data_IF_973819811017
#
_entry.id   IF_973819811017
#
_cell.length_a   1.000
_cell.length_b   1.000
_cell.length_c   1.000
_cell.angle_alpha   90.00
_cell.angle_beta   90.00
_cell.angle_gamma   90.00
#
_symmetry.space_group_name_H-M   'P 1'
#
loop_
_entity.id
_entity.type
_entity.pdbx_description
1 polymer ?
#
# COMPACT_ATOMS: atom_id res chain seq x y z
N UNK A 1 -22.16 14.12 -4.85
CA UNK A 1 -22.14 12.77 -3.93
C UNK A 1 -20.53 12.40 -4.21
N UNK A 2 -19.83 12.16 -5.01
CA UNK A 2 -18.52 11.42 -5.15
C UNK A 2 -17.60 12.03 -3.98
N UNK A 3 -17.66 12.64 -3.20
CA UNK A 3 -16.37 12.75 -1.98
C UNK A 3 -16.43 11.64 -0.54
N UNK A 4 -17.71 11.37 -0.50
CA UNK A 4 -17.91 10.63 0.12
C UNK A 4 -17.33 9.32 0.88
N UNK A 5 -17.56 8.61 -1.29
CA UNK A 5 -17.02 7.37 -1.01
C UNK A 5 -15.32 7.06 -1.26
N UNK A 6 -14.78 8.04 -1.15
CA UNK A 6 -13.30 8.20 -1.40
C UNK A 6 -12.98 8.38 0.19
N UNK A 7 -13.49 8.86 0.78
CA UNK A 7 -13.40 8.82 2.40
C UNK A 7 -13.60 7.56 2.93
N UNK A 8 -14.41 7.09 2.34
CA UNK A 8 -14.51 5.26 3.32
C UNK A 8 -14.29 4.43 2.62
N UNK A 9 -13.33 4.59 1.42
CA UNK A 9 -12.73 3.38 0.66
C UNK A 9 -11.20 3.17 1.18
N UNK A 10 -10.75 4.60 1.86
CA UNK A 10 -9.50 4.77 1.87
C UNK A 10 -9.30 4.32 3.49
N UNK A 11 -10.37 4.49 4.50
CA UNK A 11 -10.62 4.03 5.72
C UNK A 11 -9.99 2.69 5.85
N UNK A 12 -11.23 1.91 4.68
CA UNK A 12 -10.96 0.64 4.60
C UNK A 12 -9.70 -0.13 4.53
N UNK A 13 -9.04 0.53 3.49
CA UNK A 13 -7.40 0.42 3.14
C UNK A 13 -6.67 0.26 4.61
N UNK A 14 -6.52 1.61 4.87
CA UNK A 14 -6.08 1.94 5.80
C UNK A 14 -5.89 0.77 7.21
N UNK A 15 -7.42 0.23 7.58
CA UNK A 15 -7.72 -0.54 8.35
C UNK A 15 -7.33 -2.23 8.09
N UNK A 16 -7.13 -2.41 7.09
CA UNK A 16 -6.70 -3.52 6.00
C UNK A 16 -4.48 -3.44 6.58
N UNK A 17 -4.00 -2.49 6.11
CA UNK A 17 -3.18 -1.99 6.12
C UNK A 17 -2.36 -2.51 7.75
N UNK A 18 -3.05 -1.92 8.64
CA UNK A 18 -2.70 -1.91 10.09
C UNK A 18 -3.01 -3.24 10.48
N UNK A 19 -3.47 -3.98 10.13
CA UNK A 19 -4.26 -5.50 10.19
C UNK A 19 -2.69 -6.46 9.48
N UNK A 20 -2.25 -5.96 8.07
CA UNK A 20 -1.43 -6.69 8.11
C UNK A 20 -0.30 -6.75 8.80
N UNK A 21 0.10 -5.15 8.91
CA UNK A 21 1.50 -4.86 9.86
C UNK A 21 1.52 -5.46 11.13
N UNK A 22 0.20 -5.98 11.91
CA UNK A 22 0.52 -6.22 13.23
C UNK A 22 0.39 -7.90 13.08
N UNK A 23 0.21 -8.19 11.99
CA UNK A 23 0.27 -9.79 11.42
C UNK A 23 1.34 -10.02 11.36
N UNK A 24 2.53 -9.31 10.62
CA UNK A 24 3.89 -9.67 10.33
C UNK A 24 4.74 -9.56 11.36
N UNK A 25 4.93 -8.44 12.17
CA UNK A 25 5.20 -8.12 13.03
C UNK A 25 5.00 -8.87 14.26
N UNK A 26 3.93 -10.05 14.52
CA UNK A 26 4.07 -11.09 15.59
C UNK A 26 4.69 -12.14 14.62
N UNK A 27 4.47 -12.46 13.62
CA UNK A 27 4.55 -13.86 12.93
C UNK A 27 6.04 -14.18 12.47
N UNK A 28 6.57 -13.00 12.10
CA UNK A 28 7.84 -13.01 11.81
C UNK A 28 8.91 -12.28 12.50
N UNK A 29 8.36 -11.67 13.74
CA UNK A 29 9.14 -10.55 14.69
C UNK A 29 10.11 -9.48 14.32
N UNK A 30 9.74 -9.07 13.45
CA UNK A 30 10.32 -8.02 12.56
C UNK A 30 10.57 -6.86 13.56
N UNK A 31 11.79 -5.86 13.38
CA UNK A 31 12.05 -5.01 14.20
C UNK A 31 11.23 -3.22 14.11
N UNK A 32 10.83 -2.94 15.11
CA UNK A 32 9.86 -1.88 15.14
C UNK A 32 10.44 -0.51 13.44
N UNK A 33 11.76 -0.66 13.16
CA UNK A 33 12.04 0.16 12.27
C UNK A 33 12.20 -0.44 10.70
N UNK A 34 11.76 -2.05 11.04
CA UNK A 34 11.09 -2.69 9.62
C UNK A 34 9.78 -2.33 9.83
N UNK A 35 8.83 -2.18 10.24
CA UNK A 35 7.71 -2.78 10.60
C UNK A 35 7.43 -0.71 10.20
N UNK A 36 8.10 0.00 10.58
CA UNK A 36 8.08 1.63 10.24
C UNK A 36 8.33 2.13 8.73
N UNK A 37 9.51 1.08 8.21
CA UNK A 37 9.76 1.21 6.92
C UNK A 37 8.18 0.68 5.82
N UNK A 38 7.92 -0.44 6.49
CA UNK A 38 6.73 -0.90 5.82
C UNK A 38 5.34 -0.24 5.82
N UNK A 39 5.19 0.43 6.84
CA UNK A 39 4.41 1.26 6.98
C UNK A 39 4.35 2.28 6.15
N UNK A 40 5.70 2.94 5.97
CA UNK A 40 5.62 4.39 4.83
C UNK A 40 5.67 3.56 3.39
N UNK A 41 5.77 2.89 3.08
CA UNK A 41 5.85 1.94 1.34
C UNK A 41 4.70 2.02 1.25
N UNK A 42 4.07 1.26 2.16
CA UNK A 42 2.68 0.93 2.07
C UNK A 42 1.70 1.55 2.17
N UNK A 43 1.89 2.41 3.28
CA UNK A 43 1.02 3.52 2.93
C UNK A 43 1.18 4.43 1.29
N UNK A 44 2.11 4.06 1.25
CA UNK A 44 2.34 5.00 -0.75
C UNK A 44 1.01 3.58 -1.69
N UNK A 45 1.09 2.84 -1.36
CA UNK A 45 0.54 1.82 -1.96
C UNK A 45 -1.64 2.11 -1.29
N UNK A 46 -1.48 2.28 -0.46
CA UNK A 46 -2.72 2.77 0.04
C UNK A 46 -3.55 4.02 -0.68
N UNK A 47 -2.63 4.89 -0.53
CA UNK A 47 -3.16 6.03 -1.11
C UNK A 47 -2.94 5.83 -2.68
N UNK A 48 -2.52 5.14 -3.72
CA UNK A 48 -2.70 4.94 -5.01
C UNK A 48 -3.68 4.13 -5.32
N UNK A 49 -4.52 3.16 -4.23
CA UNK A 49 -5.09 2.63 -4.41
C UNK A 49 -6.17 3.05 -3.80
N UNK A 50 -6.50 4.26 -3.06
CA UNK A 50 -7.77 4.85 -3.00
C UNK A 50 -7.60 5.97 -3.94
N UNK A 51 -6.91 6.19 -4.84
CA UNK A 51 -6.90 7.21 -6.30
C UNK A 51 -7.25 6.81 -7.41
N UNK A 52 -7.53 5.23 -7.32
CA UNK A 52 -8.02 4.52 -8.54
C UNK A 52 -8.88 3.92 -7.92
N UNK A 53 -10.03 4.81 -6.52
CA UNK A 53 -11.21 4.24 -6.52
C UNK A 53 -11.21 2.85 -5.94
N UNK A 54 -10.38 2.05 -5.42
CA UNK A 54 -10.19 0.69 -4.78
C UNK A 54 -10.84 1.07 -3.21
N UNK A 55 -11.89 -0.20 -2.42
CA UNK A 55 -11.72 -0.45 -1.43
C UNK A 55 -10.85 -0.95 -0.82
N UNK A 56 -10.89 -2.41 -1.47
CA UNK A 56 -9.92 -3.66 -1.02
C UNK A 56 -8.53 -3.49 -1.42
N UNK A 57 -7.03 -4.07 -1.33
CA UNK A 57 -6.13 -4.35 -1.55
C UNK A 57 -6.43 -5.40 -2.40
N UNK A 58 -7.72 -6.60 -1.88
CA UNK A 58 -8.43 -7.44 -2.93
C UNK A 58 -8.60 -7.27 -4.33
N UNK A 59 -9.04 -6.00 -4.47
CA UNK A 59 -9.52 -5.51 -5.55
C UNK A 59 -8.98 -4.89 -6.86
N UNK A 60 -7.36 -4.96 -6.43
CA UNK A 60 -6.02 -4.78 -6.89
C UNK A 60 -5.91 -5.79 -7.73
N UNK A 61 -6.01 -5.17 -9.10
CA UNK A 61 -5.93 -5.99 -10.55
C UNK A 61 -4.44 -6.17 -10.53
N UNK A 62 -3.53 -6.72 -11.35
CA UNK A 62 -1.77 -6.90 -11.67
C UNK A 62 -1.38 -5.86 -12.58
N UNK A 63 -2.58 -4.72 -13.59
CA UNK A 63 -1.83 -3.96 -13.86
C UNK A 63 -1.93 -2.71 -12.86
N UNK A 64 -2.90 -2.49 -12.12
CA UNK A 64 -2.49 -1.45 -10.80
C UNK A 64 -1.59 -1.64 -10.08
N UNK A 65 -0.75 -2.64 -9.65
CA UNK A 65 0.31 -2.92 -9.39
C UNK A 65 1.50 -2.95 -10.29
N UNK A 66 1.94 -3.16 -11.39
CA UNK A 66 2.44 -2.65 -11.91
C UNK A 66 2.96 -1.19 -12.30
N UNK A 67 1.71 -0.63 -12.60
CA UNK A 67 1.42 0.62 -12.59
C UNK A 67 2.03 1.02 -11.75
N UNK A 68 1.74 1.25 -10.35
CA UNK A 68 2.30 1.73 -8.94
C UNK A 68 3.88 1.10 -9.07
N UNK A 69 4.59 -0.17 -8.73
CA UNK A 69 5.66 0.09 -9.14
C UNK A 69 6.42 0.87 -10.17
N UNK A 70 5.53 1.30 -11.42
CA UNK A 70 6.32 1.83 -12.35
C UNK A 70 6.59 3.45 -11.68
N UNK A 71 5.22 3.78 -11.15
CA UNK A 71 5.24 5.06 -10.95
C UNK A 71 6.32 5.53 -9.18
N UNK A 72 6.40 4.82 -8.38
CA UNK A 72 7.12 4.67 -7.21
C UNK A 72 8.65 4.51 -7.28
N UNK A 73 8.85 3.34 -8.62
CA UNK A 73 10.57 3.67 -9.07
C UNK A 73 11.02 5.20 -9.70
N UNK A 74 9.75 5.62 -10.59
CA UNK A 74 10.12 6.85 -11.09
C UNK A 74 10.04 8.21 -10.33
N UNK A 75 9.80 8.29 -9.32
CA UNK A 75 9.06 9.14 -8.81
C UNK A 75 7.97 9.98 -9.16
N UNK A 76 7.20 9.27 -10.15
CA UNK A 76 5.84 9.87 -10.25
C UNK A 76 4.82 10.58 -9.29
N UNK A 77 5.12 9.35 -8.40
CA UNK A 77 4.33 9.54 -7.40
C UNK A 77 4.47 10.82 -6.33
N UNK A 78 5.56 11.78 -7.09
CA UNK A 78 6.06 13.01 -6.45
C UNK A 78 6.55 12.77 -5.29
N UNK A 79 7.22 12.04 -4.72
CA UNK A 79 7.71 11.35 -3.79
C UNK A 79 9.15 10.98 -4.58
N UNK A 80 9.96 10.68 -3.32
CA UNK A 80 11.70 9.80 -3.59
C UNK A 80 11.43 8.62 -4.24
N UNK A 81 12.18 8.18 -5.41
CA UNK A 81 12.12 7.06 -5.87
C UNK A 81 12.02 5.72 -4.49
N UNK A 82 11.52 4.58 -4.65
CA UNK A 82 11.51 3.91 -4.50
C UNK A 82 12.49 2.51 -4.84
N UNK A 83 13.63 2.22 -4.48
CA UNK A 83 14.45 1.25 -4.90
C UNK A 83 13.81 -0.41 -5.43
N UNK A 84 13.87 -0.44 -6.62
CA UNK A 84 13.04 -2.08 -7.17
C UNK A 84 12.59 -2.95 -5.91
N UNK A 85 13.42 -3.09 -4.81
CA UNK A 85 13.12 -3.99 -4.26
C UNK A 85 12.33 -4.18 -2.64
N UNK A 86 11.89 -2.46 -2.81
CA UNK A 86 11.45 -1.84 -2.23
C UNK A 86 9.54 -2.49 -2.85
N UNK A 87 9.53 -1.94 -4.02
CA UNK A 87 8.19 -1.76 -4.86
C UNK A 87 7.85 -2.98 -4.74
N UNK A 88 8.46 -4.23 -5.25
CA UNK A 88 8.51 -5.53 -5.33
C UNK A 88 7.49 -6.25 -4.14
N UNK A 89 7.95 -5.38 -2.87
CA UNK A 89 7.34 -6.08 -1.34
C UNK A 89 5.78 -5.61 -1.17
N UNK A 90 5.06 -4.92 -2.14
CA UNK A 90 3.72 -4.50 -2.36
C UNK A 90 3.15 -6.49 -2.14
N UNK A 91 2.19 -6.53 -1.24
CA UNK A 91 1.34 -7.46 -1.37
C UNK A 91 0.41 -7.09 -2.24
N UNK A 92 -0.19 -8.58 -3.41
CA UNK A 92 -1.58 -8.67 -3.84
C UNK A 92 -2.73 -8.87 -3.27
N UNK A 93 -2.56 -9.25 -2.11
CA UNK A 93 -2.97 -10.15 -0.61
C UNK A 93 -2.50 -9.64 0.38
N UNK A 94 -3.15 -9.09 1.42
CA UNK A 94 -2.96 -8.77 3.28
C UNK A 94 -3.22 -10.39 3.96
N UNK A 95 -2.91 -11.28 3.63
CA UNK A 95 -3.56 -12.57 4.66
C UNK A 95 -2.40 -12.85 5.38
#
# INVERSE_FOLDING_TARGET
MARLARGVAGLGLERELATYLAHVTVERGLSRNTIAAYRRDLGRYVAYLDAQQLASVADASPQHVSDFAQAVSSGDDGRTALAPASAARTPKRWT
#
